data_IF_918566463777
#
_entry.id   IF_918566463777
#
_cell.length_a   1.000
_cell.length_b   1.000
_cell.length_c   1.000
_cell.angle_alpha   90.00
_cell.angle_beta   90.00
_cell.angle_gamma   90.00
#
_symmetry.space_group_name_H-M   'P 1'
#
loop_
_entity.id
_entity.type
_entity.pdbx_description
1 polymer ?
#
# COMPACT_ATOMS: atom_id res chain seq x y z
N UNK A 1 20.97 -10.34 -4.15
CA UNK A 1 19.86 -11.16 -3.59
C UNK A 1 20.49 -11.05 -2.41
N UNK A 2 21.85 -11.60 -1.76
CA UNK A 2 22.18 -11.29 -0.51
C UNK A 2 21.53 -10.72 0.21
N UNK A 3 21.69 -9.34 0.06
CA UNK A 3 21.30 -8.23 1.07
C UNK A 3 19.96 -8.30 1.68
N UNK A 4 19.50 -9.07 0.99
CA UNK A 4 17.69 -9.40 1.42
C UNK A 4 17.54 -10.44 2.61
N UNK A 5 18.63 -11.59 2.17
CA UNK A 5 18.49 -12.56 3.23
C UNK A 5 19.42 -11.97 4.21
N UNK A 6 19.78 -11.48 4.11
CA UNK A 6 20.58 -10.92 5.74
C UNK A 6 19.58 -9.89 6.49
N UNK A 7 18.99 -9.11 5.77
CA UNK A 7 17.80 -8.24 6.60
C UNK A 7 16.71 -9.18 7.14
N UNK A 8 16.69 -10.88 6.58
CA UNK A 8 15.31 -11.31 6.88
C UNK A 8 15.80 -12.19 8.06
N UNK A 9 17.16 -12.27 8.12
CA UNK A 9 17.67 -13.72 9.18
C UNK A 9 18.17 -12.22 10.54
N UNK A 10 18.29 -11.33 9.81
CA UNK A 10 18.15 -9.71 11.37
C UNK A 10 17.15 -9.65 11.74
N UNK A 11 15.76 -9.61 11.00
CA UNK A 11 14.79 -9.37 11.80
C UNK A 11 14.30 -10.45 11.99
N UNK A 12 14.23 -11.81 11.62
CA UNK A 12 14.20 -12.54 12.58
C UNK A 12 14.49 -13.39 13.57
N UNK A 13 15.73 -12.98 14.26
CA UNK A 13 16.63 -12.60 15.10
C UNK A 13 16.45 -11.78 15.78
N UNK A 14 16.00 -11.01 15.74
CA UNK A 14 15.09 -9.53 16.65
C UNK A 14 13.70 -9.70 16.71
N UNK A 15 12.67 -10.29 15.82
CA UNK A 15 11.91 -10.86 16.70
C UNK A 15 11.78 -12.29 17.55
N UNK A 16 13.11 -12.85 17.22
CA UNK A 16 13.16 -13.84 18.55
C UNK A 16 13.32 -13.84 19.80
N UNK A 17 14.41 -12.40 19.73
CA UNK A 17 15.31 -12.18 20.84
C UNK A 17 14.96 -10.86 21.75
N UNK A 18 13.90 -10.57 20.66
CA UNK A 18 13.13 -8.92 21.22
C UNK A 18 11.81 -8.87 20.44
N UNK A 19 11.00 -9.44 20.76
CA UNK A 19 9.40 -10.16 20.09
C UNK A 19 8.85 -9.07 19.83
N UNK A 20 8.57 -7.72 20.61
CA UNK A 20 7.90 -6.45 20.85
C UNK A 20 8.59 -5.42 19.78
N UNK A 21 9.88 -5.12 19.86
CA UNK A 21 10.71 -4.25 19.20
C UNK A 21 10.88 -4.61 18.03
N UNK A 22 11.34 -6.26 17.35
CA UNK A 22 11.15 -6.44 15.85
C UNK A 22 9.84 -6.60 14.96
N UNK A 23 8.68 -6.88 15.92
CA UNK A 23 7.13 -6.81 15.70
C UNK A 23 6.91 -5.18 15.35
N UNK A 24 7.49 -4.52 15.91
CA UNK A 24 7.04 -2.64 16.27
C UNK A 24 8.31 -2.30 14.55
N UNK A 25 9.33 -2.85 14.27
CA UNK A 25 10.01 -2.83 13.40
C UNK A 25 9.53 -2.87 11.69
N UNK A 26 8.96 -4.15 11.59
CA UNK A 26 8.28 -4.58 10.97
C UNK A 26 7.23 -4.25 10.60
N UNK A 27 6.26 -3.68 11.54
CA UNK A 27 5.28 -2.87 11.70
C UNK A 27 5.43 -1.76 11.10
N UNK A 28 6.40 -1.12 11.44
CA UNK A 28 7.14 0.42 10.52
C UNK A 28 6.92 0.19 9.27
N UNK A 29 8.04 -0.64 8.99
CA UNK A 29 8.52 -0.75 8.21
C UNK A 29 7.80 -0.89 6.96
N UNK A 30 6.92 -1.60 7.04
CA UNK A 30 5.88 -1.94 6.12
C UNK A 30 4.93 -0.96 5.86
N UNK A 31 4.38 -0.09 7.11
CA UNK A 31 3.32 0.98 7.20
C UNK A 31 4.49 2.09 6.25
N UNK A 32 5.38 1.86 6.33
CA UNK A 32 6.35 2.94 5.28
C UNK A 32 6.72 2.25 3.88
N UNK A 33 6.01 0.96 3.39
CA UNK A 33 5.89 0.48 2.16
C UNK A 33 4.14 0.54 1.98
N UNK A 34 3.61 1.53 1.51
CA UNK A 34 2.02 1.75 1.27
C UNK A 34 2.10 0.76 -0.19
N UNK A 35 2.36 0.08 -0.53
CA UNK A 35 2.23 -0.83 -1.90
C UNK A 35 2.11 -2.37 -1.59
N UNK A 36 2.66 -3.12 -0.52
CA UNK A 36 2.89 -4.11 -0.15
C UNK A 36 1.79 -4.12 1.23
N UNK A 37 0.72 -3.51 1.54
CA UNK A 37 0.77 -3.95 3.06
C UNK A 37 -0.08 -4.94 3.31
N UNK A 38 -0.55 -5.98 2.19
CA UNK A 38 -1.61 -7.30 2.25
C UNK A 38 -0.41 -8.17 2.57
N UNK A 39 1.06 -8.24 1.73
CA UNK A 39 1.69 -8.90 2.16
C UNK A 39 2.57 -8.80 3.29
N UNK A 40 2.60 -8.01 3.68
CA UNK A 40 2.94 -6.79 5.25
C UNK A 40 2.38 -7.76 5.91
N UNK A 41 0.72 -7.17 6.21
CA UNK A 41 -0.46 -8.48 7.27
C UNK A 41 0.01 -9.54 6.93
N UNK A 42 0.11 -10.11 5.94
CA UNK A 42 0.54 -11.72 6.04
C UNK A 42 1.61 -12.40 6.92
N UNK A 43 2.71 -11.29 6.58
CA UNK A 43 3.84 -11.90 7.43
C UNK A 43 4.12 -11.37 9.03
N UNK A 44 3.15 -10.75 8.95
CA UNK A 44 3.38 -10.04 10.70
C UNK A 44 1.76 -11.30 11.20
N UNK A 45 0.90 -11.97 10.62
CA UNK A 45 0.18 -12.79 10.98
C UNK A 45 0.90 -14.11 11.44
N UNK A 46 1.64 -14.24 10.39
CA UNK A 46 2.74 -15.68 10.28
C UNK A 46 3.62 -15.85 11.31
N UNK A 47 4.46 -14.44 11.42
CA UNK A 47 5.06 -14.21 12.68
C UNK A 47 4.27 -14.33 14.26
N UNK A 48 3.59 -13.28 14.07
CA UNK A 48 2.56 -13.51 15.50
C UNK A 48 2.23 -14.23 15.88
N UNK A 49 1.08 -15.30 14.74
CA UNK A 49 1.00 -16.68 15.05
C UNK A 49 2.40 -17.52 15.53
N UNK A 50 3.19 -17.76 15.13
CA UNK A 50 4.12 -18.68 15.60
C UNK A 50 4.92 -18.17 17.14
N UNK A 51 5.01 -16.64 17.18
CA UNK A 51 5.16 -16.49 18.47
C UNK A 51 4.11 -16.54 19.88
N UNK A 52 2.92 -16.38 19.11
CA UNK A 52 1.91 -16.95 19.99
C UNK A 52 1.78 -18.25 20.66
N UNK A 53 2.10 -19.18 19.54
CA UNK A 53 1.67 -20.32 19.68
C UNK A 53 2.45 -20.84 20.23
N UNK A 54 4.04 -20.85 20.40
CA UNK A 54 5.05 -21.08 21.18
C UNK A 54 5.01 -20.64 22.58
N UNK A 55 4.70 -19.34 22.86
CA UNK A 55 4.11 -18.20 24.07
C UNK A 55 3.14 -19.50 24.66
N UNK A 56 2.57 -19.39 24.15
CA UNK A 56 1.38 -20.41 25.20
C UNK A 56 1.72 -22.00 24.51
N UNK A 57 2.18 -22.54 24.33
CA UNK A 57 3.43 -23.75 24.66
C UNK A 57 3.92 -24.07 25.92
N UNK A 58 4.34 -23.15 25.91
CA UNK A 58 5.28 -22.44 27.13
C UNK A 58 4.63 -21.94 28.43
N UNK A 59 3.27 -21.41 28.02
CA UNK A 59 2.79 -21.27 29.83
C UNK A 59 1.83 -22.33 30.03
N UNK A 60 1.91 -23.82 28.97
CA UNK A 60 1.39 -25.40 29.32
C UNK A 60 1.81 -25.88 30.45
N UNK A 61 3.31 -25.06 30.21
CA UNK A 61 4.32 -26.21 31.34
C UNK A 61 4.27 -25.13 33.33
N UNK A 62 3.98 -25.97 33.97
CA UNK A 62 3.80 -25.10 35.38
C UNK A 62 4.91 -24.84 35.44
N UNK A 63 6.17 -25.12 35.25
CA UNK A 63 7.55 -24.50 35.59
C UNK A 63 7.88 -23.23 34.87
N UNK A 64 7.41 -23.01 33.90
CA UNK A 64 7.58 -21.79 32.83
C UNK A 64 6.64 -20.91 33.19
N UNK A 65 5.71 -20.80 34.06
CA UNK A 65 4.56 -20.07 34.54
C UNK A 65 5.04 -18.69 35.37
N UNK A 66 6.24 -18.82 36.03
CA UNK A 66 7.07 -18.45 36.80
C UNK A 66 8.39 -17.31 36.11
N UNK A 67 7.85 -17.90 34.83
CA UNK A 67 9.20 -17.04 33.96
C UNK A 67 8.91 -16.10 33.22
N UNK A 68 9.33 -14.75 33.45
CA UNK A 68 9.62 -13.42 32.58
C UNK A 68 9.42 -13.50 31.41
N UNK A 69 9.74 -14.10 30.79
CA UNK A 69 10.09 -14.72 28.96
C UNK A 69 8.52 -14.99 28.42
N UNK A 70 8.34 -15.96 29.27
CA UNK A 70 7.58 -17.01 28.39
C UNK A 70 5.70 -16.19 28.34
N UNK A 71 6.03 -14.65 29.30
CA UNK A 71 4.19 -13.58 28.86
C UNK A 71 4.78 -12.71 27.73
N UNK A 72 6.41 -12.55 27.60
CA UNK A 72 6.60 -11.64 26.85
C UNK A 72 6.82 -12.12 25.15
N UNK A 73 7.01 -13.57 24.90
CA UNK A 73 6.41 -13.93 24.09
C UNK A 73 5.28 -14.48 23.40
N UNK A 74 4.11 -14.49 24.56
CA UNK A 74 2.72 -14.24 24.45
C UNK A 74 2.18 -13.05 23.86
N UNK A 75 2.69 -12.09 24.82
CA UNK A 75 2.29 -10.92 24.41
C UNK A 75 2.53 -10.54 23.45
N UNK A 76 3.50 -10.70 22.66
CA UNK A 76 4.54 -9.89 21.54
C UNK A 76 3.70 -10.86 20.55
N UNK A 77 4.14 -11.90 21.28
CA UNK A 77 2.66 -13.22 19.84
C UNK A 77 1.20 -12.48 19.35
N UNK A 78 0.19 -12.15 20.18
CA UNK A 78 -0.68 -11.47 20.71
C UNK A 78 -0.90 -10.17 19.53
N UNK A 79 -0.20 -9.39 20.36
CA UNK A 79 0.02 -8.24 19.51
C UNK A 79 0.56 -8.03 17.77
N UNK A 80 1.40 -8.80 17.63
CA UNK A 80 1.80 -9.17 16.22
C UNK A 80 0.64 -9.74 15.17
N UNK A 81 -0.19 -10.18 16.31
CA UNK A 81 -1.53 -10.92 15.17
C UNK A 81 -2.49 -10.01 14.99
N UNK A 82 -2.77 -8.83 16.51
CA UNK A 82 -3.61 -7.77 16.05
C UNK A 82 -3.01 -6.60 14.49
N UNK A 83 -1.86 -6.41 15.24
CA UNK A 83 -1.27 -5.62 14.13
C UNK A 83 -1.74 -6.03 12.95
N UNK A 84 -1.50 -7.17 12.20
CA UNK A 84 -1.58 -8.31 10.96
C UNK A 84 -2.28 -8.05 10.66
N UNK A 85 -3.77 -8.41 11.36
CA UNK A 85 -5.46 -8.59 10.82
C UNK A 85 -5.53 -7.06 10.15
N UNK A 86 -5.12 -6.13 11.11
CA UNK A 86 -5.24 -4.35 11.12
C UNK A 86 -4.56 -4.25 9.81
N UNK A 87 -3.68 -4.63 9.45
CA UNK A 87 -2.86 -4.02 8.19
C UNK A 87 -3.22 -4.75 7.19
N UNK A 88 -3.73 -6.04 7.43
CA UNK A 88 -3.98 -7.45 6.44
C UNK A 88 -5.46 -6.69 5.86
N UNK A 89 -6.52 -5.68 6.73
CA UNK A 89 -8.13 -5.68 6.62
C UNK A 89 -7.57 -3.94 5.97
N UNK A 90 -6.96 -3.19 6.14
CA UNK A 90 -6.54 -2.08 5.52
C UNK A 90 -5.77 -2.44 4.24
N UNK A 91 -4.92 -3.44 3.92
CA UNK A 91 -4.57 -3.67 2.60
C UNK A 91 -5.77 -4.35 1.62
N UNK A 92 -6.28 -5.09 1.90
CA UNK A 92 -8.00 -5.75 1.38
C UNK A 92 -8.32 -4.35 0.73
N UNK A 93 -8.63 -3.67 1.64
CA UNK A 93 -9.46 -2.59 1.25
C UNK A 93 -8.91 -1.94 0.57
N UNK A 94 -7.43 -1.36 0.71
CA UNK A 94 -6.93 -0.85 -0.21
C UNK A 94 -6.95 -1.03 -2.13
N UNK A 95 -6.61 -2.49 -2.19
CA UNK A 95 -6.45 -3.35 -3.09
C UNK A 95 -7.99 -3.32 -4.24
N UNK A 96 -9.49 -3.12 -3.15
CA UNK A 96 -10.14 -2.93 -3.69
C UNK A 96 -10.38 -1.36 -4.23
N UNK A 97 -9.99 -0.65 -3.68
CA UNK A 97 -10.46 0.77 -4.31
C UNK A 97 -9.19 0.74 -5.44
N UNK A 98 -8.04 0.57 -5.26
CA UNK A 98 -7.39 0.46 -6.26
C UNK A 98 -7.73 -0.19 -7.30
N UNK A 99 -8.70 -1.25 -7.67
CA UNK A 99 -9.08 -2.32 -8.85
C UNK A 99 -10.63 -0.99 -9.00
N UNK A 100 -11.18 -0.42 -8.33
CA UNK A 100 -12.13 0.41 -9.09
C UNK A 100 -11.43 1.47 -9.61
N UNK A 101 -10.46 2.33 -9.10
CA UNK A 101 -9.94 3.26 -9.81
C UNK A 101 -8.51 3.31 -10.66
N UNK A 102 -7.94 1.85 -10.92
CA UNK A 102 -6.61 1.64 -11.53
C UNK A 102 -7.33 1.01 -12.66
N UNK A 103 -8.47 -0.25 -12.51
CA UNK A 103 -8.27 -1.48 -13.50
C UNK A 103 -9.86 -0.74 -13.83
N UNK A 104 -11.13 -0.15 -13.50
CA UNK A 104 -12.08 0.15 -14.01
C UNK A 104 -12.23 1.46 -14.34
N UNK A 105 -11.27 2.11 -14.28
CA UNK A 105 -11.13 3.40 -14.80
C UNK A 105 -12.56 4.95 -13.92
N UNK A 106 -12.41 3.86 -13.13
CA UNK A 106 -13.77 5.02 -11.62
C UNK A 106 -13.10 6.23 -11.06
N UNK A 107 -13.90 7.09 -11.97
CA UNK A 107 -13.77 8.07 -10.84
C UNK A 107 -14.56 8.97 -10.10
N UNK A 108 -15.94 8.86 -10.44
CA UNK A 108 -16.58 9.28 -9.53
C UNK A 108 -16.65 8.19 -8.26
N UNK A 109 -17.21 8.80 -7.26
CA UNK A 109 -17.63 8.74 -5.71
C UNK A 109 -18.50 7.31 -5.68
N UNK A 110 -19.68 7.84 -6.83
CA UNK A 110 -20.66 7.03 -6.78
C UNK A 110 -20.61 6.06 -7.37
N UNK A 111 -19.49 6.11 -8.40
CA UNK A 111 -19.19 4.52 -9.10
C UNK A 111 -18.51 3.32 -8.50
N UNK A 112 -17.39 4.04 -7.78
CA UNK A 112 -16.67 3.67 -6.61
C UNK A 112 -17.72 3.01 -5.92
N UNK A 113 -18.77 3.67 -5.08
CA UNK A 113 -19.28 3.08 -4.12
C UNK A 113 -20.52 1.74 -4.49
N UNK A 114 -20.88 1.87 -5.99
CA UNK A 114 -21.38 1.04 -6.63
C UNK A 114 -20.46 -0.60 -6.52
N UNK A 115 -19.19 -0.12 -7.41
CA UNK A 115 -18.39 -1.28 -7.13
C UNK A 115 -17.83 -1.98 -6.02
N UNK A 116 -17.61 -0.80 -5.35
CA UNK A 116 -16.82 -1.55 -3.24
C UNK A 116 -18.22 -1.98 -2.57
N UNK A 117 -19.22 -1.84 -3.18
CA UNK A 117 -20.92 -2.32 -2.07
C UNK A 117 -20.53 -1.58 -0.90
N UNK A 118 -20.46 -0.31 -0.90
CA UNK A 118 -20.68 1.05 -0.01
C UNK A 118 -21.66 2.11 0.30
N UNK A 119 -21.64 2.54 0.91
CA UNK A 119 -22.31 3.99 1.23
C UNK A 119 -21.52 4.94 0.47
N UNK A 120 -21.84 5.67 -0.24
CA UNK A 120 -21.20 7.04 -1.32
C UNK A 120 -20.27 7.67 -0.14
N UNK A 121 -21.04 8.01 0.86
CA UNK A 121 -20.09 8.71 2.27
C UNK A 121 -19.10 8.07 2.79
N UNK A 122 -19.38 6.93 2.80
CA UNK A 122 -18.18 6.15 3.42
C UNK A 122 -17.40 5.86 2.43
N UNK A 123 -17.28 5.65 1.35
CA UNK A 123 -16.01 5.99 0.02
C UNK A 123 -15.70 7.14 -0.05
N UNK A 124 -16.43 8.21 -0.15
CA UNK A 124 -15.43 9.68 -0.09
C UNK A 124 -14.20 9.46 1.38
N UNK A 125 -14.95 9.75 2.80
CA UNK A 125 -13.95 9.21 3.88
C UNK A 125 -12.58 8.56 3.55
N UNK A 126 -13.43 7.20 2.97
CA UNK A 126 -11.85 6.47 2.88
C UNK A 126 -10.80 7.01 1.42
N UNK A 127 -11.99 7.39 0.43
CA UNK A 127 -11.09 7.87 -0.33
C UNK A 127 -10.30 9.32 -0.22
N UNK A 128 -10.43 10.29 0.87
CA UNK A 128 -9.99 10.97 1.68
C UNK A 128 -8.70 10.83 2.32
N UNK A 129 -8.90 9.62 2.94
CA UNK A 129 -8.36 9.26 4.29
C UNK A 129 -6.70 8.49 3.00
N UNK A 130 -7.07 7.69 2.21
CA UNK A 130 -6.14 6.93 1.14
C UNK A 130 -5.32 8.27 0.61
N UNK A 131 -5.71 9.03 -0.01
CA UNK A 131 -5.22 10.27 -0.65
C UNK A 131 -4.41 10.85 0.22
N UNK A 132 -4.59 11.28 1.59
CA UNK A 132 -3.99 11.51 2.36
C UNK A 132 -2.96 10.90 3.24
N UNK A 133 -3.27 9.46 2.93
CA UNK A 133 -2.22 8.38 3.50
C UNK A 133 -1.22 8.44 2.37
N UNK A 134 -1.24 8.92 1.13
CA UNK A 134 -0.45 9.44 0.13
C UNK A 134 -0.57 8.05 -0.67
N UNK A 135 -1.82 6.91 -0.40
CA UNK A 135 -1.68 5.33 -1.39
C UNK A 135 -2.52 5.45 -2.99
N UNK A 136 -3.11 6.73 -3.36
CA UNK A 136 -3.19 7.19 -4.79
C UNK A 136 -2.38 8.70 -4.96
N UNK A 137 -0.86 8.20 -5.28
CA UNK A 137 0.04 8.82 -5.53
C UNK A 137 -0.69 10.28 -7.06
N UNK A 138 -0.32 11.43 -7.01
CA UNK A 138 -1.45 11.84 -8.59
C UNK A 138 -2.17 12.17 -8.42
N UNK A 139 -3.34 11.36 -7.24
CA UNK A 139 -4.83 11.61 -7.55
C UNK A 139 -5.11 12.82 -6.21
N UNK A 140 -6.14 13.34 -6.45
CA UNK A 140 -6.86 14.22 -5.37
C UNK A 140 -8.57 14.75 -5.60
N UNK A 141 -9.01 14.29 -4.56
CA UNK A 141 -10.06 14.23 -4.70
C UNK A 141 -10.89 15.83 -4.39
N UNK A 142 -11.76 16.13 -5.64
CA UNK A 142 -12.89 17.41 -5.32
C UNK A 142 -14.36 16.96 -4.88
N UNK A 143 -13.52 17.71 -3.90
CA UNK A 143 -15.74 17.74 -2.60
C UNK A 143 -16.45 18.13 -3.49
N UNK A 144 -16.86 19.11 -4.23
CA UNK A 144 -17.60 19.65 -4.98
C UNK A 144 -18.34 18.84 -5.45
N UNK A 145 -16.92 18.31 -6.85
CA UNK A 145 -17.97 17.47 -8.05
C UNK A 145 -18.01 16.11 -7.39
N UNK A 146 -17.68 15.75 -6.29
CA UNK A 146 -17.32 14.24 -5.73
C UNK A 146 -16.64 13.26 -6.53
N UNK A 147 -15.68 14.04 -7.73
CA UNK A 147 -14.77 13.01 -8.36
C UNK A 147 -12.95 13.05 -8.01
N UNK A 148 -12.75 11.90 -8.30
CA UNK A 148 -10.91 11.61 -8.23
C UNK A 148 -10.83 12.70 -9.77
N UNK A 149 -9.62 13.86 -9.09
CA UNK A 149 -9.00 14.17 -10.37
C UNK A 149 -7.81 14.09 -10.26
N UNK A 150 -6.78 13.85 -11.61
CA UNK A 150 -5.24 14.60 -11.62
C UNK A 150 -4.60 15.41 -10.56
N UNK A 151 -4.06 15.69 -9.98
CA UNK A 151 -3.43 16.91 -9.53
C UNK A 151 -2.53 17.40 -10.16
N UNK A 152 -2.67 18.37 -10.09
CA UNK A 152 -1.51 19.40 -11.50
C UNK A 152 0.13 18.86 -11.11
N UNK A 153 0.44 18.43 -10.22
CA UNK A 153 1.90 17.88 -10.38
C UNK A 153 1.65 16.37 -11.19
N UNK A 154 0.56 15.94 -11.06
CA UNK A 154 0.57 14.25 -11.46
C UNK A 154 0.48 14.66 -13.38
N UNK A 155 -0.26 15.67 -13.04
CA UNK A 155 -0.86 15.97 -14.86
C UNK A 155 0.61 16.75 -15.23
N UNK A 156 1.27 17.12 -15.08
CA UNK A 156 3.19 17.73 -15.17
C UNK A 156 3.88 16.71 -14.90
N UNK A 157 3.44 15.78 -14.55
CA UNK A 157 4.60 14.59 -14.52
C UNK A 157 4.13 13.51 -15.27
N UNK A 158 2.99 13.23 -15.49
CA UNK A 158 2.66 12.21 -16.44
C UNK A 158 2.60 12.78 -18.04
N UNK A 159 2.37 14.15 -17.91
CA UNK A 159 2.34 15.10 -19.48
C UNK A 159 3.28 15.21 -20.10
N UNK A 160 4.62 14.94 -19.86
CA UNK A 160 5.52 15.60 -20.65
C UNK A 160 6.77 14.47 -21.29
N UNK A 161 6.45 13.85 -21.92
CA UNK A 161 7.56 13.00 -22.74
C UNK A 161 8.06 13.67 -24.08
N UNK A 162 9.00 14.63 -24.15
CA UNK A 162 10.26 14.90 -25.46
C UNK A 162 9.96 13.22 -26.19
N UNK A 163 9.29 13.62 -27.85
CA UNK A 163 9.37 12.55 -28.41
C UNK A 163 9.91 13.16 -30.02
N UNK A 164 10.66 13.07 -30.35
CA UNK A 164 11.40 13.66 -32.03
C UNK A 164 10.26 13.04 -33.06
N UNK A 165 9.99 13.46 -33.60
CA UNK A 165 8.50 13.51 -34.31
C UNK A 165 9.70 12.81 -35.94
N UNK A 166 9.22 11.79 -35.95
CA UNK A 166 9.11 10.61 -37.50
C UNK A 166 9.06 11.44 -38.94
N UNK A 167 8.41 12.60 -38.95
CA UNK A 167 8.31 13.10 -40.14
C UNK A 167 9.13 14.64 -40.29
N UNK A 168 9.19 15.25 -39.19
CA UNK A 168 10.45 16.76 -39.60
C UNK A 168 11.48 16.75 -38.56
N UNK A 169 11.25 15.33 -37.76
CA UNK A 169 12.40 15.48 -36.85
C UNK A 169 12.62 16.68 -35.87
N UNK A 170 11.18 17.32 -35.45
CA UNK A 170 11.36 18.22 -34.40
C UNK A 170 10.92 17.69 -32.84
N UNK A 171 11.67 17.87 -32.10
CA UNK A 171 11.27 17.80 -30.67
C UNK A 171 10.07 18.38 -29.99
N UNK A 172 9.36 17.41 -30.03
CA UNK A 172 7.68 17.89 -29.46
C UNK A 172 7.89 16.50 -28.01
N UNK A 173 7.03 17.65 -27.00
CA UNK A 173 6.54 17.03 -25.99
C UNK A 173 5.03 16.51 -26.52
N UNK A 174 5.01 15.11 -26.10
CA UNK A 174 4.18 14.20 -26.26
C UNK A 174 3.21 14.17 -24.85
N UNK A 175 1.79 14.06 -25.13
CA UNK A 175 1.17 13.80 -23.82
C UNK A 175 0.47 12.49 -23.77
N UNK A 176 0.52 11.51 -22.46
CA UNK A 176 -0.02 9.82 -22.76
C UNK A 176 -1.20 10.05 -22.22
N UNK A 177 -2.61 9.50 -23.49
CA UNK A 177 -3.81 9.25 -23.26
C UNK A 177 -4.67 10.83 -24.28
N UNK A 178 -3.74 11.77 -24.76
CA UNK A 178 -4.30 12.54 -25.85
C UNK A 178 -3.97 12.13 -26.81
N UNK A 179 -4.93 12.89 -27.93
CA UNK A 179 -3.96 12.78 -29.39
C UNK A 179 -2.97 13.97 -29.63
N UNK A 180 -1.80 13.45 -29.73
CA UNK A 180 -0.80 14.35 -29.78
C UNK A 180 -0.13 14.41 -31.54
N UNK A 181 -0.13 15.73 -31.80
CA UNK A 181 -0.14 16.18 -32.92
C UNK A 181 1.65 17.05 -32.92
N UNK A 182 2.14 17.02 -34.12
CA UNK A 182 3.51 17.57 -33.83
C UNK A 182 2.95 19.32 -34.56
N UNK A 183 3.65 20.20 -33.31
CA UNK A 183 3.25 21.59 -33.68
C UNK A 183 4.00 22.07 -35.19
N UNK A 184 4.73 21.14 -35.69
CA UNK A 184 5.45 21.90 -36.37
C UNK A 184 4.61 21.10 -37.71
N UNK A 185 4.46 20.35 -37.92
CA UNK A 185 4.34 19.89 -39.28
C UNK A 185 2.88 18.98 -39.36
N UNK A 186 2.26 19.02 -38.20
CA UNK A 186 0.54 18.31 -37.90
C UNK A 186 0.94 16.71 -37.70
N UNK A 187 1.55 15.87 -38.39
CA UNK A 187 1.40 14.50 -37.71
C UNK A 187 1.11 14.07 -36.81
N UNK A 188 0.54 13.07 -36.69
CA UNK A 188 0.28 12.30 -35.69
C UNK A 188 1.22 11.64 -35.06
N UNK A 189 1.63 12.11 -33.28
CA UNK A 189 2.27 11.66 -32.70
C UNK A 189 2.30 10.01 -31.63
N UNK A 190 2.70 8.90 -31.81
CA UNK A 190 2.06 7.94 -30.91
C UNK A 190 2.75 7.86 -29.80
N UNK A 191 2.63 7.49 -28.56
CA UNK A 191 3.00 7.42 -27.43
C UNK A 191 4.14 6.51 -27.29
#
# INVERSE_FOLDING_TARGET
MFAKLITYTADFFLCFFFAPAGILKIAHRQMQRKQDLVRGGQKLLMAGGVLFLFGAALLASPEMLTNPFTYFFAVGGLIGLILGVITLRKGMKYNKYKGAVVHQNLMSAREIAGFVGLAENAVVRDLLTMIGDGMFPGLRFNSQTRMLELSDAAKRSMLSRAVECDSCGAKVTVYEGIENRCEYCGDALSY
#
